data_IF_479489544022
#
_entry.id   IF_479489544022
#
_cell.length_a   1.000
_cell.length_b   1.000
_cell.length_c   1.000
_cell.angle_alpha   90.00
_cell.angle_beta   90.00
_cell.angle_gamma   90.00
#
_symmetry.space_group_name_H-M   'P 1'
#
loop_
_entity.id
_entity.type
_entity.pdbx_description
1 polymer ?
#
# COMPACT_ATOMS: atom_id res chain seq x y z
N UNK A 1 1.67 -12.48 -20.54
CA UNK A 1 0.93 -11.30 -20.11
C UNK A 1 2.24 -9.82 -20.64
N UNK A 2 3.43 -9.98 -20.59
CA UNK A 2 4.66 -9.18 -20.54
C UNK A 2 4.71 -9.21 -22.11
N UNK A 3 4.75 -10.34 -22.71
CA UNK A 3 4.70 -10.12 -24.11
C UNK A 3 3.38 -9.39 -24.75
N UNK A 4 2.33 -9.69 -24.81
CA UNK A 4 1.08 -9.59 -24.63
C UNK A 4 0.81 -7.45 -24.80
N UNK A 5 1.41 -7.20 -23.47
CA UNK A 5 1.91 -5.56 -23.25
C UNK A 5 3.36 -5.01 -23.92
N UNK A 6 4.16 -5.71 -24.49
CA UNK A 6 5.22 -5.15 -25.94
C UNK A 6 4.37 -5.12 -26.61
N UNK A 7 3.59 -6.38 -27.21
CA UNK A 7 2.88 -6.29 -28.72
C UNK A 7 1.92 -5.05 -28.89
N UNK A 8 1.22 -5.14 -27.85
CA UNK A 8 -0.22 -4.08 -27.97
C UNK A 8 0.27 -2.42 -27.40
N UNK A 9 1.64 -2.41 -26.94
CA UNK A 9 2.08 -1.25 -26.28
C UNK A 9 0.84 -0.49 -25.34
N UNK A 10 0.26 -0.87 -24.59
CA UNK A 10 -0.54 -1.08 -23.36
C UNK A 10 -0.19 0.02 -22.13
N UNK A 11 -1.08 1.21 -22.26
CA UNK A 11 -0.42 1.90 -21.21
C UNK A 11 -1.35 1.48 -19.67
N UNK A 12 -1.96 0.51 -19.72
CA UNK A 12 -2.99 0.20 -18.75
C UNK A 12 -3.12 -1.17 -18.72
N UNK A 13 -3.31 -1.90 -17.57
CA UNK A 13 -3.29 -3.17 -17.44
C UNK A 13 -4.43 -3.24 -16.14
N UNK A 14 -5.64 -3.88 -16.41
CA UNK A 14 -6.78 -4.04 -15.75
C UNK A 14 -6.97 -5.50 -15.19
N UNK A 15 -6.80 -5.55 -14.15
CA UNK A 15 -6.89 -7.09 -13.00
C UNK A 15 -8.48 -6.95 -12.99
N UNK A 16 -9.11 -8.04 -13.10
CA UNK A 16 -10.80 -8.26 -12.76
C UNK A 16 -10.89 -8.83 -10.94
N UNK A 17 -9.48 -9.40 -10.71
CA UNK A 17 -9.23 -9.77 -9.35
C UNK A 17 -9.08 -8.34 -8.56
N UNK A 18 -9.38 -8.71 -6.92
CA UNK A 18 -9.01 -7.57 -6.57
C UNK A 18 -7.30 -7.65 -6.50
N UNK A 19 -6.48 -6.85 -6.30
CA UNK A 19 -4.84 -6.79 -5.78
C UNK A 19 -4.71 -6.86 -4.42
N UNK A 20 -3.69 -7.43 -3.93
CA UNK A 20 -3.74 -7.09 -2.42
C UNK A 20 -2.34 -6.19 -2.77
N UNK A 21 -2.15 -5.50 -2.08
CA UNK A 21 -1.25 -3.98 -1.64
C UNK A 21 0.27 -4.64 -2.23
N UNK A 22 0.77 -6.11 -1.75
CA UNK A 22 1.80 -6.37 -2.16
C UNK A 22 1.92 -7.29 -3.60
N UNK A 23 0.61 -7.63 -3.90
CA UNK A 23 0.81 -8.94 -5.62
C UNK A 23 0.78 -6.95 -6.65
N UNK A 24 0.30 -5.96 -6.09
CA UNK A 24 0.25 -5.28 -7.33
C UNK A 24 1.80 -4.84 -7.12
N UNK A 25 2.35 -4.52 -6.28
CA UNK A 25 3.64 -4.12 -5.97
C UNK A 25 4.96 -4.92 -6.66
N UNK A 26 4.47 -6.17 -6.83
CA UNK A 26 5.23 -7.50 -7.72
C UNK A 26 4.50 -7.09 -8.74
N UNK A 27 3.79 -7.25 -9.46
CA UNK A 27 3.61 -6.66 -10.42
C UNK A 27 4.24 -5.73 -11.14
N UNK A 28 4.10 -4.68 -10.84
CA UNK A 28 4.32 -2.95 -11.65
C UNK A 28 6.23 -3.59 -11.00
N UNK A 29 6.77 -4.43 -10.48
CA UNK A 29 8.27 -4.40 -11.26
C UNK A 29 8.83 -5.20 -12.16
N UNK A 30 7.53 -6.17 -12.25
CA UNK A 30 7.61 -7.13 -13.18
C UNK A 30 7.60 -6.43 -14.84
N UNK A 31 6.23 -5.90 -15.02
CA UNK A 31 5.44 -4.99 -15.97
C UNK A 31 6.53 -3.75 -16.44
N UNK A 32 7.29 -3.12 -15.21
CA UNK A 32 8.25 -1.74 -15.25
C UNK A 32 7.63 -0.55 -15.03
N UNK A 33 7.92 0.59 -15.25
CA UNK A 33 7.12 2.11 -14.77
C UNK A 33 6.57 2.39 -16.05
N UNK A 34 6.61 2.00 -17.52
CA UNK A 34 5.97 2.57 -18.24
C UNK A 34 4.01 2.11 -18.44
N UNK A 35 3.60 0.94 -17.69
CA UNK A 35 2.98 0.46 -18.01
C UNK A 35 1.77 0.43 -16.39
N UNK A 36 0.95 1.11 -16.16
CA UNK A 36 -0.13 1.12 -15.07
C UNK A 36 -1.17 -0.04 -14.62
N UNK A 37 -0.84 -0.23 -13.65
CA UNK A 37 -1.88 -1.89 -13.07
C UNK A 37 -3.01 -1.35 -12.38
N UNK A 38 -4.32 -2.05 -12.67
CA UNK A 38 -5.34 -1.03 -12.08
C UNK A 38 -5.75 -2.69 -11.83
N UNK A 39 -6.83 -2.73 -10.54
CA UNK A 39 -8.11 -4.11 -10.25
C UNK A 39 -9.49 -3.18 -10.28
N UNK A 40 -9.80 -4.34 -9.92
CA UNK A 40 -11.53 -3.94 -9.40
C UNK A 40 -11.50 -3.04 -9.41
N UNK A 41 -11.38 -2.90 -7.87
CA UNK A 41 -11.69 -2.01 -7.12
C UNK A 41 -11.26 -0.44 -7.54
N UNK A 42 -9.95 0.00 -8.01
CA UNK A 42 -9.65 0.97 -8.37
C UNK A 42 -10.68 1.61 -9.33
N UNK A 43 -10.89 0.64 -10.82
CA UNK A 43 -11.87 0.44 -11.71
C UNK A 43 -13.65 1.34 -11.55
N UNK A 44 -13.68 0.46 -10.40
CA UNK A 44 -14.81 0.73 -9.53
C UNK A 44 -15.02 2.02 -8.97
N UNK A 45 -13.99 2.91 -8.39
CA UNK A 45 -13.63 4.34 -7.40
C UNK A 45 -13.87 5.14 -9.05
N UNK A 46 -13.06 4.73 -9.99
CA UNK A 46 -12.85 5.47 -11.15
C UNK A 46 -14.33 6.04 -11.62
N UNK A 47 -14.83 4.83 -11.73
CA UNK A 47 -16.23 5.11 -12.55
C UNK A 47 -17.46 5.68 -11.43
N UNK A 48 -16.97 5.49 -9.92
CA UNK A 48 -17.71 6.26 -9.14
C UNK A 48 -17.68 7.98 -9.15
N UNK A 49 -16.38 8.28 -9.19
CA UNK A 49 -15.82 9.56 -9.50
C UNK A 49 -15.85 10.17 -10.97
N UNK A 50 -16.66 9.34 -11.82
CA UNK A 50 -16.71 10.02 -12.97
C UNK A 50 -18.61 9.85 -12.65
N UNK A 51 -19.40 9.78 -12.05
CA UNK A 51 -20.54 9.73 -12.04
C UNK A 51 -20.94 10.80 -10.28
N UNK A 52 -20.25 11.23 -9.59
CA UNK A 52 -20.27 11.96 -8.70
C UNK A 52 -21.01 13.14 -9.19
N UNK A 53 -22.02 13.16 -8.91
CA UNK A 53 -22.80 14.65 -9.68
C UNK A 53 -22.92 15.81 -8.67
N UNK A 54 -22.75 15.08 -7.37
CA UNK A 54 -22.85 16.02 -5.84
C UNK A 54 -21.55 16.38 -5.30
N UNK A 55 -21.77 16.99 -4.30
CA UNK A 55 -20.75 17.31 -3.25
C UNK A 55 -20.58 16.49 -2.14
N UNK A 56 -21.42 16.05 -1.87
CA UNK A 56 -21.58 14.73 -0.41
C UNK A 56 -20.63 13.58 -1.13
N UNK A 57 -21.65 12.90 -2.85
CA UNK A 57 -20.87 11.87 -3.17
C UNK A 57 -19.49 11.83 -3.57
N UNK A 58 -18.90 13.34 -4.26
CA UNK A 58 -17.81 13.05 -4.62
C UNK A 58 -16.56 13.06 -3.81
N UNK A 59 -17.09 14.05 -2.03
CA UNK A 59 -16.30 13.55 -0.74
C UNK A 59 -16.47 12.34 -1.06
N UNK A 60 -17.77 11.34 -0.73
CA UNK A 60 -17.31 10.05 -0.33
C UNK A 60 -16.68 8.92 -1.35
N UNK A 61 -16.87 9.28 -2.23
CA UNK A 61 -15.65 8.91 -4.00
C UNK A 61 -14.01 8.95 -3.12
N UNK A 62 -14.06 10.08 -3.03
CA UNK A 62 -12.51 10.80 -2.50
C UNK A 62 -11.91 9.98 -1.31
N UNK A 63 -12.79 9.94 0.04
CA UNK A 63 -12.54 9.31 0.88
C UNK A 63 -12.06 8.03 0.55
N UNK A 64 -12.91 6.78 0.09
CA UNK A 64 -12.78 5.76 -0.66
C UNK A 64 -11.40 5.52 -2.00
N UNK A 65 -11.34 6.61 -2.25
CA UNK A 65 -9.63 6.53 -2.77
C UNK A 65 -8.87 6.42 -1.78
N UNK A 66 -8.75 7.39 -1.08
CA UNK A 66 -8.28 7.53 0.14
C UNK A 66 -7.38 6.46 0.98
N UNK A 67 -8.44 5.66 1.46
CA UNK A 67 -8.48 4.47 2.09
C UNK A 67 -7.85 3.46 0.93
N UNK A 68 -8.15 3.43 -0.25
CA UNK A 68 -7.84 2.47 -0.86
C UNK A 68 -6.54 2.17 -1.51
N UNK A 69 -5.91 4.05 -1.34
CA UNK A 69 -4.62 4.15 -1.63
C UNK A 69 -3.07 4.43 -0.92
N UNK A 70 -4.24 4.50 0.53
CA UNK A 70 -3.05 4.67 1.77
C UNK A 70 -2.16 3.28 2.15
N UNK A 71 -2.95 2.29 2.43
CA UNK A 71 -2.15 0.89 2.41
C UNK A 71 -1.09 0.66 1.09
N UNK A 72 -1.24 1.07 0.14
CA UNK A 72 -0.67 0.81 -0.93
C UNK A 72 0.72 1.80 -0.99
N UNK A 73 0.48 3.03 -0.91
CA UNK A 73 1.76 4.25 -0.18
C UNK A 73 2.60 3.74 0.61
N UNK A 74 2.04 3.28 1.64
CA UNK A 74 2.64 3.21 3.00
C UNK A 74 4.46 2.63 3.70
N UNK A 75 4.25 1.25 2.40
CA UNK A 75 5.41 0.72 2.61
C UNK A 75 6.56 1.17 1.87
N UNK A 76 6.92 2.14 1.16
CA UNK A 76 7.84 3.27 0.56
C UNK A 76 8.62 4.04 1.52
N UNK A 77 7.79 4.49 3.15
CA UNK A 77 7.93 5.16 3.66
C UNK A 77 8.85 4.27 5.19
N UNK A 78 8.87 3.42 4.94
CA UNK A 78 9.69 2.03 5.66
C UNK A 78 10.98 1.95 5.39
N UNK A 79 11.57 2.21 4.25
CA UNK A 79 12.83 2.58 3.66
C UNK A 79 13.52 4.27 3.99
N UNK A 80 12.34 5.32 4.22
CA UNK A 80 13.07 6.36 4.24
C UNK A 80 13.28 6.41 6.14
N UNK A 81 12.33 6.04 6.52
CA UNK A 81 12.63 5.95 8.44
C UNK A 81 14.12 4.80 8.70
N UNK A 82 13.86 3.95 7.59
CA UNK A 82 15.52 3.58 7.68
C UNK A 82 16.68 4.35 7.87
N UNK A 83 16.23 4.70 6.70
CA UNK A 83 17.47 6.09 6.24
C UNK A 83 17.70 7.18 7.39
N UNK A 84 16.32 7.60 7.78
CA UNK A 84 16.76 8.53 9.20
C UNK A 84 16.93 8.00 10.78
N UNK A 85 17.19 6.74 10.92
CA UNK A 85 17.12 6.14 12.02
C UNK A 85 18.68 6.00 12.36
N UNK A 86 19.76 6.61 11.26
CA UNK A 86 21.18 5.76 11.34
C UNK A 86 21.69 6.88 11.52
N UNK A 87 21.56 8.23 12.65
CA UNK A 87 22.59 9.01 12.65
C UNK A 87 21.82 9.55 14.60
N UNK A 88 22.85 8.73 15.38
CA UNK A 88 23.13 9.10 16.61
C UNK A 88 21.95 9.53 17.35
N UNK A 89 22.21 8.40 18.31
CA UNK A 89 21.10 8.61 19.79
C UNK A 89 22.29 7.81 20.59
N UNK A 90 22.99 8.69 21.36
CA UNK A 90 24.24 8.11 21.79
C UNK A 90 23.69 7.94 23.65
N UNK A 91 23.89 6.92 24.04
CA UNK A 91 24.36 6.23 25.16
C UNK A 91 22.84 6.42 26.39
N UNK A 92 22.72 5.59 27.04
CA UNK A 92 21.26 4.94 27.92
C UNK A 92 21.82 3.68 28.30
N UNK A 93 22.47 3.50 29.16
CA UNK A 93 23.12 2.25 29.67
C UNK A 93 21.86 2.26 31.28
N UNK A 94 20.82 1.43 30.90
CA UNK A 94 20.01 0.85 31.59
C UNK A 94 19.81 -0.49 31.85
N UNK A 95 20.77 -1.06 32.27
CA UNK A 95 20.42 -2.48 32.87
C UNK A 95 19.16 -2.79 33.48
N UNK A 96 18.74 -3.40 33.66
CA UNK A 96 17.60 -4.02 34.48
C UNK A 96 16.81 -5.16 33.72
N UNK A 97 17.04 -5.96 33.11
CA UNK A 97 16.63 -7.77 33.81
C UNK A 97 15.30 -7.31 34.65
N UNK A 98 14.24 -7.46 33.99
CA UNK A 98 13.77 -9.09 34.35
C UNK A 98 12.36 -9.59 33.57
N UNK A 99 11.94 -10.55 33.61
CA UNK A 99 12.04 -11.61 32.32
C UNK A 99 10.71 -12.23 32.50
N UNK A 100 9.38 -12.80 31.51
CA UNK A 100 8.95 -13.80 31.35
C UNK A 100 7.75 -13.44 32.51
N UNK A 101 6.59 -13.56 31.81
CA UNK A 101 5.15 -14.00 32.42
C UNK A 101 5.51 -15.33 32.60
N UNK A 102 5.09 -15.47 34.31
CA UNK A 102 4.47 -17.13 34.63
C UNK A 102 3.78 -16.37 35.56
N UNK A 103 2.07 -16.41 35.23
CA UNK A 103 0.70 -16.81 36.24
C UNK A 103 0.88 -18.09 36.57
N UNK A 104 1.10 -18.20 37.97
CA UNK A 104 0.72 -19.46 38.85
C UNK A 104 0.75 -19.26 40.43
N UNK A 105 -0.10 -19.59 41.13
CA UNK A 105 -0.25 -19.66 43.05
C UNK A 105 0.16 -18.18 43.40
N UNK A 106 -0.96 -17.68 44.21
CA UNK A 106 -2.42 -17.88 45.12
C UNK A 106 -1.21 -18.08 46.32
N UNK A 107 -1.21 -17.30 47.64
CA UNK A 107 -0.89 -17.37 48.95
C UNK A 107 -1.03 -16.01 49.37
#
# INVERSE_FOLDING_TARGET
MIDLIATTAADIVLFDSELSPRHQRELERIVGDNTQILDRTALILYIFANNANTREGGLQVELAQYEYRLPRLTRQWKHLARQAGGASGRTGFYRRCWPAWTWREAA
#
